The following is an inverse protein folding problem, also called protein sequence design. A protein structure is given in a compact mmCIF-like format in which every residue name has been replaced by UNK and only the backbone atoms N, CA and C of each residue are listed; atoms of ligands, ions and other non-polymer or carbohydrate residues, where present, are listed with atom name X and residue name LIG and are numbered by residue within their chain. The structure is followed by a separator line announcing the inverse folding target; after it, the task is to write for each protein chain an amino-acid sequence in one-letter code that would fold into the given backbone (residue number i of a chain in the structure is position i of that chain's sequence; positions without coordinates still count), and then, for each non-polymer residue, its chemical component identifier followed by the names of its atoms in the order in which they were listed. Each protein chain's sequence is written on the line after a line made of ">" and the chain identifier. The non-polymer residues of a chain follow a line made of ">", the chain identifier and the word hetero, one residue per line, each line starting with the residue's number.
data_IF_130963356694
#
_entry.id   IF_130963356694
#
_cell.length_a   1.000
_cell.length_b   1.000
_cell.length_c   1.000
_cell.angle_alpha   90.00
_cell.angle_beta   90.00
_cell.angle_gamma   90.00
#
_symmetry.space_group_name_H-M   'P 1'
#
loop_
_entity.id
_entity.type
_entity.pdbx_description
1 polymer ?
#
# COMPACT_ATOMS: atom_id res chain seq x y z
N UNK A 1 -12.01 12.99 0.42
CA UNK A 1 -12.76 13.96 -0.01
C UNK A 1 -14.20 13.26 -0.26
N UNK A 2 -15.06 12.15 -1.12
CA UNK A 2 -16.04 11.65 -0.87
C UNK A 2 -16.38 11.13 0.70
N UNK A 3 -15.66 10.88 2.01
CA UNK A 3 -16.01 10.87 3.48
C UNK A 3 -16.52 12.32 3.78
N UNK A 4 -15.66 13.56 3.35
CA UNK A 4 -16.00 14.77 4.09
C UNK A 4 -17.14 15.56 3.55
N UNK A 5 -17.63 15.29 2.19
CA UNK A 5 -18.82 15.08 1.38
C UNK A 5 -20.06 14.75 2.02
N UNK A 6 -19.82 13.38 2.20
CA UNK A 6 -21.04 12.94 3.40
C UNK A 6 -21.50 12.66 4.46
N UNK A 7 -19.78 12.87 5.06
CA UNK A 7 -20.27 13.04 6.87
C UNK A 7 -20.79 14.79 6.89
N UNK A 8 -20.76 15.70 5.78
CA UNK A 8 -21.71 17.12 6.00
C UNK A 8 -22.56 17.70 5.47
N UNK A 9 -23.53 16.14 4.21
CA UNK A 9 -24.36 16.46 3.53
C UNK A 9 -25.74 15.30 4.12
N UNK A 10 -25.14 14.11 4.97
CA UNK A 10 -25.85 12.98 4.83
C UNK A 10 -26.92 13.13 5.57
N UNK A 11 -27.14 14.01 6.32
CA UNK A 11 -28.20 14.26 7.28
C UNK A 11 -29.09 15.76 7.10
N UNK A 12 -29.03 16.57 5.75
CA UNK A 12 -29.29 17.58 5.13
C UNK A 12 -31.00 17.10 4.68
N UNK A 13 -31.65 18.08 5.42
CA UNK A 13 -33.09 18.07 5.18
C UNK A 13 -33.33 19.01 3.92
N UNK A 14 -34.21 18.78 2.98
CA UNK A 14 -34.81 19.28 1.86
C UNK A 14 -35.89 19.83 1.94
N UNK A 15 -36.42 21.03 1.23
CA UNK A 15 -37.79 21.41 1.23
C UNK A 15 -38.82 20.05 0.64
N UNK A 16 -39.85 20.28 1.06
CA UNK A 16 -40.88 18.78 0.99
C UNK A 16 -40.97 18.52 -0.10
N UNK A 17 -40.90 19.36 -1.37
CA UNK A 17 -40.97 19.19 -2.56
C UNK A 17 -39.75 18.10 -3.28
N UNK A 18 -38.50 18.39 -2.46
CA UNK A 18 -37.56 17.47 -2.61
C UNK A 18 -37.09 17.02 -2.00
N UNK A 19 -37.98 16.74 -0.87
CA UNK A 19 -37.54 15.42 0.29
C UNK A 19 -37.11 14.17 -0.10
N UNK A 20 -37.48 13.61 -1.43
CA UNK A 20 -37.16 12.59 -1.82
C UNK A 20 -35.39 12.12 -1.84
N UNK A 21 -34.86 13.68 -1.90
CA UNK A 21 -33.32 13.83 -2.48
C UNK A 21 -32.64 13.69 -1.50
N UNK A 22 -33.23 14.15 -0.16
CA UNK A 22 -32.92 14.14 1.12
C UNK A 22 -31.69 13.57 1.82
N UNK A 23 -31.09 13.63 2.56
CA UNK A 23 -30.78 12.69 3.44
C UNK A 23 -29.17 11.86 2.66
N UNK A 24 -29.14 10.62 3.13
CA UNK A 24 -27.97 9.88 1.84
C UNK A 24 -27.99 10.12 0.70
N UNK A 25 -29.56 10.20 -0.16
CA UNK A 25 -29.59 9.99 -1.16
C UNK A 25 -28.89 11.93 -1.53
N UNK A 26 -29.26 12.41 -1.11
CA UNK A 26 -27.97 13.92 -1.28
C UNK A 26 -26.65 13.71 -2.16
N UNK A 27 -26.26 12.99 -1.08
CA UNK A 27 -24.74 12.44 -1.20
C UNK A 27 -24.07 12.24 -3.01
N UNK A 28 -25.00 11.15 -3.29
CA UNK A 28 -24.16 11.05 -4.71
C UNK A 28 -24.82 12.08 -5.52
N UNK A 29 -25.61 12.95 -5.13
CA UNK A 29 -26.05 14.23 -6.22
C UNK A 29 -25.08 15.39 -5.70
N UNK A 30 -24.72 15.91 -4.73
CA UNK A 30 -23.94 17.06 -4.44
C UNK A 30 -22.41 16.35 -4.55
N UNK A 31 -21.95 15.27 -4.69
CA UNK A 31 -20.84 14.59 -5.01
C UNK A 31 -20.48 14.57 -6.42
N UNK A 32 -21.34 14.73 -7.27
CA UNK A 32 -21.33 14.80 -8.95
C UNK A 32 -21.34 15.98 -9.26
N UNK A 33 -21.84 17.36 -8.63
CA UNK A 33 -21.98 18.30 -8.92
C UNK A 33 -20.38 18.94 -8.77
N UNK A 34 -19.96 18.91 -7.21
CA UNK A 34 -18.07 18.92 -6.70
C UNK A 34 -17.18 18.35 -8.19
N UNK A 35 -17.57 17.21 -8.35
CA UNK A 35 -16.63 16.47 -9.23
C UNK A 35 -16.61 16.98 -10.38
N UNK A 36 -18.09 17.62 -10.86
CA UNK A 36 -17.79 18.38 -12.50
C UNK A 36 -17.30 19.67 -12.07
N UNK A 37 -17.01 20.26 -11.25
CA UNK A 37 -16.72 21.70 -10.49
C UNK A 37 -15.14 21.54 -10.82
N UNK A 38 -14.56 19.87 -10.28
CA UNK A 38 -13.10 19.88 -9.79
C UNK A 38 -12.73 19.26 -11.22
N UNK A 39 -13.61 18.58 -11.98
CA UNK A 39 -13.07 18.03 -13.71
C UNK A 39 -13.08 19.37 -14.33
N UNK A 40 -13.95 19.88 -14.60
CA UNK A 40 -13.60 21.53 -15.44
C UNK A 40 -12.13 22.49 -14.64
N UNK A 41 -12.49 22.30 -13.31
CA UNK A 41 -10.54 23.13 -12.86
C UNK A 41 -9.37 22.46 -13.13
N UNK A 42 -9.62 20.99 -13.66
CA UNK A 42 -8.65 19.94 -13.68
C UNK A 42 -8.29 20.09 -14.98
N UNK A 43 -9.53 20.37 -16.21
CA UNK A 43 -9.16 21.07 -17.67
C UNK A 43 -8.10 21.78 -18.04
N UNK A 44 -8.12 22.75 -16.65
CA UNK A 44 -6.89 23.89 -17.12
C UNK A 44 -5.98 23.81 -16.22
N UNK A 45 -5.94 23.21 -15.09
CA UNK A 45 -4.91 22.43 -14.25
C UNK A 45 -3.77 21.65 -15.05
N UNK A 46 -4.44 20.52 -15.11
CA UNK A 46 -3.65 19.72 -16.01
C UNK A 46 -2.73 19.39 -17.03
N UNK A 47 -3.06 20.11 -18.19
CA UNK A 47 -1.95 20.80 -18.97
C UNK A 47 -1.26 21.66 -18.58
N UNK A 48 -0.96 21.89 -17.74
CA UNK A 48 0.20 22.70 -17.12
C UNK A 48 1.30 21.84 -16.55
N UNK A 49 0.48 20.96 -15.53
CA UNK A 49 1.17 19.51 -14.94
C UNK A 49 1.58 19.26 -15.52
N UNK A 50 1.16 18.42 -16.79
CA UNK A 50 1.40 17.62 -18.07
C UNK A 50 2.63 17.97 -18.88
N UNK A 51 2.62 19.02 -19.02
CA UNK A 51 4.32 20.07 -19.72
C UNK A 51 5.06 20.13 -18.70
N UNK A 52 4.38 20.09 -17.66
CA UNK A 52 6.08 20.13 -16.72
C UNK A 52 6.44 18.79 -16.50
N UNK A 53 5.61 17.63 -16.21
CA UNK A 53 6.51 16.41 -16.25
C UNK A 53 7.00 16.15 -17.79
N UNK A 54 6.33 16.50 -18.82
CA UNK A 54 7.13 16.54 -20.11
C UNK A 54 8.84 16.86 -20.49
N UNK A 55 8.61 18.29 -19.59
CA UNK A 55 9.99 19.14 -19.62
C UNK A 55 11.07 18.03 -18.77
N UNK A 56 10.36 17.83 -17.40
CA UNK A 56 11.53 17.63 -16.97
C UNK A 56 11.37 15.61 -17.40
N UNK A 57 10.68 15.29 -17.69
CA UNK A 57 11.42 13.90 -19.06
C UNK A 57 12.42 14.30 -19.93
N UNK A 58 12.11 15.47 -20.63
CA UNK A 58 13.20 16.07 -21.57
C UNK A 58 14.24 15.91 -20.97
N UNK A 59 14.27 16.57 -19.80
CA UNK A 59 15.65 17.20 -19.07
C UNK A 59 16.44 15.75 -18.43
N UNK A 60 15.54 14.73 -17.89
CA UNK A 60 16.09 13.06 -17.57
C UNK A 60 16.39 12.82 -18.59
N UNK A 61 16.07 12.63 -19.85
CA UNK A 61 16.07 11.67 -21.15
C UNK A 61 17.85 12.38 -22.05
N UNK A 62 17.76 13.43 -21.72
CA UNK A 62 19.06 14.35 -22.35
C UNK A 62 20.29 14.58 -21.14
N UNK A 63 20.03 14.33 -20.16
CA UNK A 63 21.40 14.10 -18.95
C UNK A 63 21.67 12.67 -18.49
N UNK A 64 21.15 11.85 -19.82
CA UNK A 64 21.74 10.04 -19.53
C UNK A 64 21.88 9.69 -18.02
N UNK A 65 23.10 9.81 -17.61
CA UNK A 65 22.82 8.61 -16.32
C UNK A 65 22.65 9.27 -15.21
N UNK A 66 22.82 10.92 -14.99
CA UNK A 66 22.43 11.45 -13.76
C UNK A 66 20.97 11.85 -14.45
N UNK A 67 20.26 12.02 -15.65
CA UNK A 67 18.73 12.02 -15.83
C UNK A 67 18.28 10.63 -15.06
N UNK A 68 18.99 9.25 -15.03
CA UNK A 68 18.47 8.21 -14.29
C UNK A 68 18.14 8.20 -12.61
N UNK A 69 19.06 8.90 -12.57
CA UNK A 69 19.85 9.36 -11.23
C UNK A 69 18.23 10.08 -10.16
N UNK A 70 18.50 11.34 -10.99
CA UNK A 70 17.31 12.20 -10.82
C UNK A 70 15.65 11.35 -10.59
N UNK A 71 15.51 10.30 -11.83
CA UNK A 71 14.35 9.94 -12.07
C UNK A 71 13.92 8.72 -10.85
N UNK A 72 15.12 8.35 -10.36
CA UNK A 72 15.04 7.31 -9.26
C UNK A 72 14.63 7.89 -7.62
N UNK A 73 15.72 9.06 -8.09
CA UNK A 73 15.01 9.74 -6.88
C UNK A 73 13.99 10.17 -6.46
N UNK A 74 13.54 11.33 -7.84
CA UNK A 74 12.10 11.83 -7.84
C UNK A 74 11.10 10.71 -7.21
N UNK A 75 11.55 9.88 -7.63
CA UNK A 75 10.34 8.82 -7.63
C UNK A 75 10.15 8.25 -6.14
N UNK A 76 11.09 8.01 -5.57
CA UNK A 76 10.78 7.65 -3.95
C UNK A 76 10.46 8.55 -3.29
N UNK A 77 11.21 9.82 -3.52
CA UNK A 77 10.57 11.63 -2.71
C UNK A 77 9.41 11.42 -2.85
N UNK A 78 8.24 11.14 -4.10
CA UNK A 78 6.91 11.74 -4.17
C UNK A 78 6.10 10.43 -3.33
N UNK A 79 6.84 9.39 -2.88
CA UNK A 79 5.74 8.59 -2.35
C UNK A 79 5.22 8.63 -0.82
N UNK A 80 5.68 9.44 0.08
CA UNK A 80 4.61 10.21 1.06
C UNK A 80 3.44 11.17 0.63
N UNK A 81 3.72 11.25 -0.89
CA UNK A 81 2.64 12.32 -0.81
C UNK A 81 2.02 11.73 -1.42
N UNK A 82 1.89 9.90 -2.47
CA UNK A 82 1.27 9.36 -3.07
C UNK A 82 1.40 9.93 -4.44
N UNK A 83 2.48 10.73 -5.03
CA UNK A 83 2.60 11.25 -6.31
C UNK A 83 3.29 10.59 -7.47
N UNK A 84 3.50 9.30 -6.63
CA UNK A 84 4.81 8.41 -7.79
C UNK A 84 4.16 7.73 -8.51
N UNK A 85 3.32 7.67 -8.57
CA UNK A 85 2.67 6.93 -9.87
C UNK A 85 1.88 7.92 -10.79
N UNK A 86 1.83 9.06 -10.15
CA UNK A 86 1.52 10.02 -11.58
C UNK A 86 2.48 10.32 -12.17
N UNK A 87 3.91 10.08 -11.63
CA UNK A 87 5.34 11.37 -12.24
C UNK A 87 5.68 9.46 -12.94
N UNK A 88 5.57 8.22 -12.51
CA UNK A 88 6.68 7.05 -13.34
C UNK A 88 5.74 6.80 -14.73
N UNK A 89 4.46 7.01 -14.63
CA UNK A 89 3.52 6.20 -15.68
C UNK A 89 3.46 7.45 -16.76
N UNK A 90 4.04 8.51 -17.32
CA UNK A 90 3.88 9.11 -18.01
C UNK A 90 5.31 8.50 -19.15
N UNK A 91 6.27 8.16 -18.16
CA UNK A 91 7.63 7.89 -18.64
C UNK A 91 7.30 6.59 -19.12
N UNK A 92 6.45 5.63 -18.30
CA UNK A 92 5.86 4.41 -18.63
C UNK A 92 5.73 4.11 -20.09
N UNK A 93 4.38 4.56 -20.01
CA UNK A 93 3.33 4.62 -21.33
C UNK A 93 3.10 6.02 -22.23
N UNK A 94 4.24 6.46 -22.30
CA UNK A 94 3.81 7.73 -23.60
C UNK A 94 5.48 7.74 -23.72
N UNK A 95 5.57 9.10 -24.96
CA UNK A 95 6.64 9.24 -25.45
C UNK A 95 7.94 9.71 -24.57
N UNK A 96 7.14 10.33 -23.38
CA UNK A 96 8.23 11.03 -22.35
C UNK A 96 9.25 9.82 -22.04
N UNK A 97 8.94 8.54 -21.98
CA UNK A 97 9.55 7.50 -21.42
C UNK A 97 10.89 7.00 -22.65
N UNK A 98 10.29 7.35 -24.18
CA UNK A 98 10.68 7.34 -25.71
C UNK A 98 9.80 6.42 -26.52
N UNK A 99 10.88 6.63 -27.52
CA UNK A 99 10.18 6.03 -28.64
C UNK A 99 10.95 5.05 -29.92
N UNK A 100 10.58 3.60 -29.81
CA UNK A 100 11.33 2.37 -30.57
C UNK A 100 10.50 1.95 -32.11
N UNK A 101 11.16 1.65 -33.00
CA UNK A 101 10.30 0.82 -33.97
C UNK A 101 10.74 -0.45 -33.95
N UNK A 102 10.18 -1.29 -33.25
CA UNK A 102 9.79 -2.50 -33.23
C UNK A 102 9.04 -3.33 -33.87
N UNK A 103 9.69 -4.58 -34.71
CA UNK A 103 9.24 -5.04 -35.77
C UNK A 103 8.34 -4.22 -37.14
N UNK A 104 8.75 -3.10 -37.15
CA UNK A 104 8.28 -2.04 -38.39
C UNK A 104 7.19 -1.23 -38.32
N UNK A 105 6.68 -1.64 -36.61
CA UNK A 105 5.98 -0.72 -35.00
C UNK A 105 6.37 0.39 -34.44
N UNK A 106 5.46 1.43 -35.02
CA UNK A 106 6.46 2.67 -33.86
C UNK A 106 5.87 2.57 -32.64
N UNK A 107 6.48 2.50 -31.51
CA UNK A 107 6.37 1.56 -30.15
C UNK A 107 6.48 2.79 -29.16
N UNK A 108 5.70 3.39 -28.43
CA UNK A 108 6.09 4.79 -27.35
C UNK A 108 5.65 3.94 -26.02
N UNK A 109 6.93 4.90 -24.96
CA UNK A 109 6.82 4.52 -23.73
C UNK A 109 7.78 2.96 -23.32
N UNK A 110 8.59 3.58 -21.77
CA UNK A 110 9.37 2.63 -21.67
C UNK A 110 8.87 1.03 -21.54
N UNK A 111 8.13 0.77 -20.68
CA UNK A 111 7.24 -0.48 -20.53
C UNK A 111 6.58 -1.16 -21.96
N UNK A 112 5.93 -0.28 -22.38
CA UNK A 112 5.73 -0.62 -24.20
C UNK A 112 6.73 -1.31 -24.93
N UNK A 113 7.54 -0.53 -24.84
CA UNK A 113 9.07 -0.83 -25.72
C UNK A 113 9.39 -1.87 -25.36
N UNK A 114 9.57 -2.28 -23.91
CA UNK A 114 10.10 -2.93 -23.44
C UNK A 114 9.20 -4.64 -23.83
N UNK A 115 8.01 -4.61 -23.55
CA UNK A 115 6.97 -5.51 -23.97
C UNK A 115 7.13 -5.80 -25.34
N UNK A 116 6.91 -5.14 -26.01
CA UNK A 116 7.28 -5.05 -27.95
C UNK A 116 8.46 -5.74 -28.00
N UNK A 117 9.97 -5.65 -27.33
CA UNK A 117 11.03 -5.81 -27.64
C UNK A 117 10.52 -7.83 -26.88
N UNK A 118 10.02 -7.78 -25.89
CA UNK A 118 9.99 -9.03 -25.33
C UNK A 118 8.81 -10.01 -26.02
N UNK A 119 8.12 -9.34 -27.05
CA UNK A 119 7.12 -10.33 -27.95
C UNK A 119 8.21 -10.96 -29.10
N UNK A 120 8.91 -9.32 -29.57
CA UNK A 120 9.89 -9.70 -30.68
C UNK A 120 10.95 -10.83 -30.58
N UNK A 121 10.74 -11.67 -31.92
CA UNK A 121 11.87 -12.88 -32.29
C UNK A 121 12.87 -12.23 -32.79
N UNK A 122 13.38 -10.60 -32.97
CA UNK A 122 14.31 -10.32 -33.89
C UNK A 122 15.28 -9.56 -32.76
N UNK A 123 14.07 -9.30 -31.55
CA UNK A 123 15.23 -8.73 -30.43
C UNK A 123 16.57 -9.60 -29.51
N UNK A 124 17.38 -9.33 -30.12
CA UNK A 124 18.65 -9.86 -29.09
C UNK A 124 18.87 -9.82 -28.12
N UNK A 125 18.94 -8.26 -27.85
CA UNK A 125 19.22 -7.37 -26.41
C UNK A 125 18.10 -6.84 -26.46
N UNK A 126 17.57 -6.38 -25.06
CA UNK A 126 16.54 -5.54 -24.75
C UNK A 126 17.39 -4.23 -24.53
N UNK A 127 16.54 -2.71 -25.08
CA UNK A 127 16.80 -1.64 -25.09
C UNK A 127 16.75 -1.50 -23.49
N UNK A 128 18.48 -0.84 -23.05
CA UNK A 128 18.60 0.20 -21.83
C UNK A 128 17.96 1.38 -22.11
N UNK A 129 17.95 2.03 -22.98
CA UNK A 129 17.55 3.39 -23.09
C UNK A 129 15.59 3.57 -22.38
N UNK A 130 14.84 2.04 -22.81
CA UNK A 130 13.77 2.02 -22.09
C UNK A 130 13.49 1.18 -20.32
N UNK A 131 14.61 -0.04 -20.50
CA UNK A 131 15.04 -0.35 -19.46
C UNK A 131 15.39 0.39 -17.72
N UNK A 132 15.89 1.29 -18.10
CA UNK A 132 16.54 2.33 -17.34
C UNK A 132 15.53 2.61 -16.40
N UNK A 133 14.27 2.97 -17.00
CA UNK A 133 13.40 3.65 -15.93
C UNK A 133 12.88 2.39 -15.00
N UNK A 134 13.09 1.18 -14.87
CA UNK A 134 12.40 -0.02 -14.49
C UNK A 134 13.88 -0.91 -13.72
N UNK A 135 14.85 -1.28 -14.10
CA UNK A 135 15.62 -2.07 -13.74
C UNK A 135 16.22 -1.53 -12.58
N UNK A 136 16.86 -0.36 -12.00
CA UNK A 136 16.96 0.06 -10.99
C UNK A 136 16.22 -0.35 -9.58
N UNK A 137 14.42 -0.45 -9.85
CA UNK A 137 14.26 -0.59 -9.05
C UNK A 137 14.76 -2.21 -8.21
N UNK A 138 15.25 -2.97 -8.93
CA UNK A 138 15.30 -4.43 -8.12
C UNK A 138 16.43 -4.40 -7.06
N UNK A 139 17.80 -3.93 -7.37
CA UNK A 139 18.83 -3.63 -6.02
C UNK A 139 18.14 -3.39 -5.03
N UNK A 140 18.00 -2.00 -4.44
CA UNK A 140 17.35 -1.35 -3.73
C UNK A 140 15.92 -1.86 -2.76
N UNK A 141 14.96 -2.44 -3.82
CA UNK A 141 13.75 -2.98 -3.05
C UNK A 141 14.15 -4.60 -2.80
N UNK A 142 14.39 -5.48 -3.75
CA UNK A 142 14.73 -7.11 -3.21
C UNK A 142 15.79 -7.16 -1.91
N UNK A 143 16.81 -6.15 -1.98
CA UNK A 143 17.94 -6.66 -1.15
C UNK A 143 18.20 -5.04 0.13
N UNK A 144 18.28 -3.83 -1.11
CA UNK A 144 18.35 -2.98 0.45
C UNK A 144 17.38 -2.51 1.74
N UNK A 145 16.17 -2.72 0.96
CA UNK A 145 14.92 -2.42 1.77
C UNK A 145 14.99 -3.96 2.72
N UNK A 146 14.89 -5.43 2.39
CA UNK A 146 15.50 -6.23 3.77
C UNK A 146 17.06 -6.03 4.35
N UNK A 147 17.53 -5.71 4.25
CA UNK A 147 18.96 -4.98 4.65
C UNK A 147 18.51 -3.59 5.94
N UNK A 148 17.76 -2.97 5.57
CA UNK A 148 17.38 -1.51 5.99
C UNK A 148 16.05 -2.48 7.47
N UNK A 149 15.32 -3.28 7.01
CA UNK A 149 14.82 -4.38 8.07
C UNK A 149 15.02 -5.12 8.79
N UNK A 150 16.46 -5.68 8.55
CA UNK A 150 17.17 -6.07 9.53
C UNK A 150 17.84 -4.91 10.38
N UNK A 151 18.38 -4.12 10.45
CA UNK A 151 19.04 -2.92 11.16
C UNK A 151 18.08 -2.78 12.02
N UNK A 152 17.15 -2.47 11.64
CA UNK A 152 15.95 -2.21 12.36
C UNK A 152 15.53 -2.70 13.51
N UNK A 153 15.05 -4.52 13.22
CA UNK A 153 14.89 -5.29 13.81
C UNK A 153 16.01 -5.74 14.70
N UNK A 154 17.31 -5.50 14.24
CA UNK A 154 18.97 -5.25 15.54
C UNK A 154 18.83 -4.46 16.51
N UNK A 155 18.35 -3.34 16.06
CA UNK A 155 18.01 -1.91 16.93
C UNK A 155 16.98 -2.36 17.81
N UNK A 156 15.85 -2.92 17.64
CA UNK A 156 14.92 -2.97 18.53
C UNK A 156 14.91 -3.45 19.92
N UNK A 157 14.38 -3.17 20.95
CA UNK A 157 14.36 -3.56 22.39
C UNK A 157 13.98 -4.80 22.54
N UNK A 158 14.74 -5.89 23.46
CA UNK A 158 14.56 -7.16 23.86
C UNK A 158 13.33 -7.45 23.82
N UNK A 159 12.42 -6.87 24.74
CA UNK A 159 10.71 -7.12 24.66
C UNK A 159 10.00 -7.26 23.59
N UNK A 160 10.62 -6.22 22.64
CA UNK A 160 9.31 -6.01 21.72
C UNK A 160 10.24 -6.65 20.24
N UNK A 161 11.12 -7.31 20.72
CA UNK A 161 11.86 -7.56 19.47
C UNK A 161 11.20 -8.71 18.65
N UNK A 162 10.62 -9.90 19.10
CA UNK A 162 9.84 -10.50 18.06
C UNK A 162 8.34 -9.59 17.89
N UNK A 163 7.66 -8.97 18.58
CA UNK A 163 6.63 -8.03 17.90
C UNK A 163 7.06 -7.36 16.63
N UNK A 164 8.81 -6.41 16.70
CA UNK A 164 8.46 -5.67 15.65
C UNK A 164 9.61 -6.99 14.61
N UNK A 165 9.91 -8.12 14.93
CA UNK A 165 10.28 -8.72 13.89
C UNK A 165 9.59 -9.73 12.51
N UNK A 166 8.19 -9.71 13.36
CA UNK A 166 7.49 -10.64 12.45
C UNK A 166 6.60 -9.56 11.94
N UNK A 167 6.52 -7.90 12.29
CA UNK A 167 6.23 -6.69 11.19
C UNK A 167 7.17 -6.91 9.86
N UNK A 168 8.48 -7.13 10.44
CA UNK A 168 9.57 -6.34 9.52
C UNK A 168 9.89 -7.19 8.41
N UNK A 169 9.63 -8.57 9.15
CA UNK A 169 10.24 -10.03 7.89
C UNK A 169 8.92 -9.57 6.85
N UNK A 170 7.49 -10.03 8.03
CA UNK A 170 6.65 -9.82 7.21
C UNK A 170 6.50 -8.65 5.83
N UNK A 171 6.75 -7.36 6.12
CA UNK A 171 7.38 -6.11 5.31
C UNK A 171 8.59 -6.50 4.02
N UNK A 172 9.22 -7.05 4.77
CA UNK A 172 10.52 -6.77 4.22
C UNK A 172 10.35 -8.58 2.44
N UNK A 173 9.50 -9.36 3.49
CA UNK A 173 9.26 -10.08 2.35
C UNK A 173 8.32 -10.07 1.51
N UNK A 174 7.17 -9.17 1.37
CA UNK A 174 6.59 -8.85 0.63
C UNK A 174 7.43 -7.55 -0.67
N UNK A 175 8.32 -6.74 -0.11
CA UNK A 175 9.50 -6.47 -1.14
C UNK A 175 10.02 -7.21 -1.75
N UNK A 176 11.12 -7.84 -1.20
CA UNK A 176 11.26 -9.24 -1.54
C UNK A 176 10.41 -9.70 -2.69
N UNK A 177 9.70 -10.31 -2.69
CA UNK A 177 8.76 -11.01 -3.86
C UNK A 177 7.98 -9.94 -4.72
N UNK A 178 7.32 -8.81 -4.36
CA UNK A 178 6.71 -8.44 -5.44
C UNK A 178 6.68 -6.90 -5.37
N UNK A 179 7.91 -6.50 -4.91
CA UNK A 179 8.45 -4.94 -4.93
C UNK A 179 7.63 -3.93 -4.50
N UNK A 180 6.62 -4.84 -3.42
CA UNK A 180 5.50 -3.63 -2.83
C UNK A 180 6.22 -3.49 -1.29
N UNK A 181 7.03 -2.10 -1.61
CA UNK A 181 7.70 -1.30 -0.64
C UNK A 181 7.34 -0.54 0.39
N UNK A 182 6.12 -0.42 0.10
CA UNK A 182 5.25 1.17 1.15
C UNK A 182 5.17 0.49 2.93
N UNK A 183 4.54 -0.69 2.87
CA UNK A 183 4.98 -1.52 4.18
C UNK A 183 6.07 -1.35 5.29
N UNK A 184 7.14 -1.37 4.65
CA UNK A 184 8.11 -1.08 4.98
C UNK A 184 8.82 0.33 5.14
N UNK A 185 8.76 1.46 4.23
CA UNK A 185 9.06 2.47 4.15
C UNK A 185 8.51 3.12 4.54
N UNK A 186 6.99 3.47 5.13
CA UNK A 186 6.35 3.26 5.97
C UNK A 186 6.21 3.55 7.64
N UNK A 187 7.16 2.48 7.71
CA UNK A 187 8.01 2.09 9.45
C UNK A 187 8.92 3.15 9.77
N UNK A 188 9.83 3.92 8.74
CA UNK A 188 10.67 4.78 9.05
C UNK A 188 10.32 6.23 8.31
N UNK A 189 9.68 6.51 7.33
CA UNK A 189 9.27 7.49 6.46
C UNK A 189 8.63 8.68 7.94
N UNK A 190 8.14 8.15 8.46
CA UNK A 190 7.32 9.54 9.40
C UNK A 190 8.27 9.01 10.97
N UNK A 191 9.09 9.05 11.16
CA UNK A 191 9.80 8.63 12.00
C UNK A 191 11.42 9.01 12.19
N UNK A 192 11.69 9.02 10.84
CA UNK A 192 13.06 9.44 10.78
C UNK A 192 13.33 9.70 9.17
N UNK A 193 12.61 10.90 9.13
CA UNK A 193 12.61 12.01 7.57
C UNK A 193 13.91 11.97 7.23
N UNK A 194 15.32 11.72 8.03
CA UNK A 194 16.67 12.00 7.14
C UNK A 194 16.81 10.49 6.73
N UNK A 195 16.48 9.70 7.22
CA UNK A 195 16.84 7.94 6.70
C UNK A 195 15.70 7.76 5.53
N UNK A 196 14.87 8.27 5.20
CA UNK A 196 14.27 8.52 3.84
C UNK A 196 15.01 8.87 2.91
N UNK A 197 15.34 10.38 3.04
CA UNK A 197 15.66 11.30 2.25
C UNK A 197 17.31 10.47 1.89
N UNK A 198 18.05 9.18 2.77
CA UNK A 198 19.28 8.66 2.16
C UNK A 198 18.69 7.47 1.47
N UNK A 199 17.44 7.24 1.92
CA UNK A 199 16.59 5.89 1.03
C UNK A 199 15.97 6.27 -0.67
N UNK A 200 16.01 7.74 -0.88
CA UNK A 200 15.67 8.53 -1.96
C UNK A 200 17.20 8.90 -2.81
N UNK A 201 18.26 8.81 -2.39
CA UNK A 201 19.19 8.94 -2.40
C UNK A 201 20.01 7.82 -3.15
N UNK A 202 20.24 6.50 -2.48
CA UNK A 202 20.22 5.34 -2.60
C UNK A 202 19.76 4.38 -4.31
N UNK A 203 17.94 4.99 -3.51
CA UNK A 203 17.52 4.64 -4.39
C UNK A 203 17.46 5.34 -6.22
N UNK A 204 17.58 6.39 -5.90
CA UNK A 204 18.62 7.25 -7.57
C UNK A 204 19.84 6.86 -8.12
N UNK A 205 20.51 6.61 -6.93
CA UNK A 205 21.96 5.78 -7.30
C UNK A 205 21.49 4.22 -8.17
N UNK A 206 20.80 3.48 -7.53
CA UNK A 206 20.20 2.38 -7.79
C UNK A 206 19.90 2.19 -9.34
N UNK A 207 19.31 2.78 -9.66
CA UNK A 207 18.82 3.48 -10.87
C UNK A 207 19.84 3.93 -12.00
N UNK A 208 20.48 5.05 -11.57
CA UNK A 208 22.13 5.06 -12.20
C UNK A 208 22.97 4.30 -12.36
N UNK A 209 23.06 3.20 -11.51
CA UNK A 209 24.06 2.15 -11.45
C UNK A 209 23.49 0.88 -12.48
N UNK A 210 22.33 1.28 -12.72
CA UNK A 210 21.76 -0.32 -13.51
C UNK A 210 22.30 -0.18 -14.73
N UNK A 211 21.56 1.62 -15.10
CA UNK A 211 21.49 2.13 -16.54
C UNK A 211 23.64 1.92 -16.87
N UNK A 212 24.28 2.38 -16.01
CA UNK A 212 25.65 1.92 -16.27
C UNK A 212 26.03 0.67 -16.82
N UNK A 213 25.50 0.22 -15.82
CA UNK A 213 25.84 -1.66 -16.38
C UNK A 213 25.21 -1.96 -17.31
N UNK A 214 24.19 -1.30 -17.62
CA UNK A 214 23.19 -1.61 -18.96
C UNK A 214 22.43 -3.21 -18.72
N UNK A 215 21.67 -3.03 -17.80
CA UNK A 215 20.67 -4.04 -17.06
C UNK A 215 19.44 -3.64 -18.14
N UNK A 216 19.15 -4.89 -18.92
CA UNK A 216 18.21 -4.75 -19.73
C UNK A 216 16.30 -5.33 -18.73
N UNK A 217 16.44 -5.24 -17.59
CA UNK A 217 15.61 -6.02 -16.94
C UNK A 217 14.23 -5.10 -16.96
N UNK A 218 13.20 -5.85 -17.31
CA UNK A 218 11.92 -4.98 -17.24
C UNK A 218 10.93 -5.60 -16.08
N UNK A 219 9.65 -5.18 -16.19
CA UNK A 219 8.92 -5.30 -15.03
C UNK A 219 7.68 -5.30 -15.53
N UNK A 220 6.39 -5.70 -14.88
CA UNK A 220 4.82 -5.50 -15.04
C UNK A 220 4.61 -4.45 -14.58
N UNK A 221 4.65 -4.47 -13.09
CA UNK A 221 4.31 -3.42 -11.89
C UNK A 221 5.35 -3.12 -11.03
N UNK A 222 6.25 -4.18 -10.36
CA UNK A 222 6.97 -3.41 -9.39
C UNK A 222 8.82 -4.36 -9.54
N UNK A 223 9.45 -3.81 -9.29
CA UNK A 223 10.91 -4.72 -8.74
C UNK A 223 11.13 -5.58 -7.87
N UNK A 224 10.33 -6.76 -7.81
CA UNK A 224 10.61 -8.13 -7.16
C UNK A 224 11.21 -9.07 -7.63
N UNK A 225 11.05 -9.95 -6.95
CA UNK A 225 12.14 -11.39 -7.33
C UNK A 225 10.87 -11.95 -8.94
N UNK A 226 9.76 -11.96 -8.82
CA UNK A 226 8.45 -12.54 -9.45
C UNK A 226 8.97 -11.63 -10.68
N UNK A 227 9.40 -10.64 -10.77
CA UNK A 227 9.20 -9.97 -12.28
C UNK A 227 10.74 -10.19 -12.81
N UNK A 228 12.02 -10.36 -11.67
CA UNK A 228 13.21 -10.21 -12.02
C UNK A 228 13.64 -11.83 -12.63
N UNK A 229 12.42 -12.95 -12.35
CA UNK A 229 12.75 -14.34 -12.77
C UNK A 229 12.01 -14.11 -14.07
N UNK A 230 11.09 -13.79 -14.23
CA UNK A 230 9.87 -13.69 -14.99
C UNK A 230 11.15 -12.90 -16.66
N UNK A 231 11.46 -11.70 -16.53
CA UNK A 231 12.04 -10.98 -17.17
C UNK A 231 13.03 -10.51 -17.29
N UNK A 232 13.71 -11.35 -16.27
CA UNK A 232 15.34 -11.21 -16.47
C UNK A 232 16.45 -12.80 -16.36
N UNK A 233 15.81 -13.72 -15.33
CA UNK A 233 16.45 -14.71 -15.11
C UNK A 233 16.07 -15.76 -16.69
N UNK A 234 14.65 -15.90 -17.14
CA UNK A 234 14.62 -16.37 -18.02
C UNK A 234 14.43 -16.15 -19.55
N UNK A 235 15.04 -14.61 -19.33
CA UNK A 235 15.21 -14.18 -20.87
C UNK A 235 16.56 -14.34 -20.87
N UNK A 236 17.23 -15.10 -20.04
CA UNK A 236 18.84 -14.80 -20.18
C UNK A 236 19.46 -13.83 -19.85
N UNK A 237 20.66 -14.11 -19.63
CA UNK A 237 21.69 -13.13 -19.31
C UNK A 237 22.68 -12.05 -20.28
N UNK A 238 22.51 -13.03 -21.39
CA UNK A 238 23.06 -12.39 -22.84
C UNK A 238 22.43 -11.17 -23.56
N UNK A 239 20.32 -11.64 -22.94
CA UNK A 239 19.38 -10.32 -22.91
C UNK A 239 19.87 -8.97 -21.93
N UNK A 240 19.74 -9.54 -20.95
CA UNK A 240 19.19 -8.67 -19.76
C UNK A 240 20.19 -8.19 -19.05
N UNK A 241 21.59 -8.76 -18.80
CA UNK A 241 22.81 -8.55 -17.99
C UNK A 241 21.82 -8.47 -16.56
N UNK A 242 21.05 -9.52 -16.45
CA UNK A 242 20.56 -9.83 -14.78
C UNK A 242 21.39 -9.81 -13.34
N UNK A 243 22.43 -10.90 -13.85
CA UNK A 243 23.47 -10.97 -13.05
C UNK A 243 23.35 -9.59 -11.88
N UNK A 244 24.01 -8.63 -12.46
CA UNK A 244 24.33 -7.29 -11.99
C UNK A 244 22.97 -6.60 -11.00
N UNK A 245 21.95 -7.54 -11.35
CA UNK A 245 21.16 -6.90 -10.30
C UNK A 245 21.38 -7.39 -9.08
N UNK A 246 22.04 -8.91 -9.12
CA UNK A 246 22.13 -9.80 -7.75
C UNK A 246 23.72 -9.15 -6.81
N UNK A 247 24.26 -8.80 -7.88
CA UNK A 247 26.08 -8.60 -7.28
C UNK A 247 25.26 -6.90 -6.47
N UNK A 248 25.12 -6.13 -7.38
CA UNK A 248 24.65 -5.09 -7.03
C UNK A 248 23.96 -4.82 -5.48
N UNK A 249 22.60 -5.70 -5.88
CA UNK A 249 21.82 -6.21 -4.65
C UNK A 249 22.76 -6.71 -3.61
N UNK A 250 23.51 -7.05 -3.55
CA UNK A 250 24.07 -7.82 -2.46
C UNK A 250 24.40 -6.84 -1.93
N UNK A 251 25.53 -5.95 -2.84
CA UNK A 251 26.22 -4.85 -1.92
C UNK A 251 25.16 -3.76 -1.60
N UNK A 252 24.25 -3.49 -2.30
CA UNK A 252 22.68 -2.76 -1.67
C UNK A 252 22.36 -3.18 -0.03
N UNK A 253 23.09 -4.49 0.00
CA UNK A 253 21.56 -5.38 1.66
C UNK A 253 23.26 -4.71 2.71
N UNK A 254 23.92 -4.46 2.30
CA UNK A 254 25.34 -4.72 2.95
C UNK A 254 25.21 -3.05 3.38
N UNK A 255 25.47 -1.80 2.80
CA UNK A 255 24.81 -0.65 2.31
C UNK A 255 23.74 -0.26 3.29
N UNK A 256 22.59 -0.53 3.01
CA UNK A 256 21.35 -0.51 3.79
C UNK A 256 21.31 -0.65 5.08
N UNK A 257 22.17 -1.92 5.47
CA UNK A 257 22.02 -2.19 6.85
C UNK A 257 22.79 -1.62 7.58
N UNK A 258 24.14 -1.43 7.10
CA UNK A 258 25.51 -0.52 8.25
C UNK A 258 24.76 0.91 8.15
N UNK A 259 24.21 1.64 7.42
CA UNK A 259 23.94 2.89 7.11
C UNK A 259 22.20 3.31 8.09
N UNK A 260 21.45 2.12 7.96
CA UNK A 260 20.64 2.67 9.07
C UNK A 260 20.76 2.03 10.19
N UNK A 261 21.34 1.19 10.28
CA UNK A 261 21.91 0.57 12.27
C UNK A 261 22.73 2.22 12.32
N UNK A 262 23.65 2.23 11.87
CA UNK A 262 24.57 3.70 12.23
C UNK A 262 23.55 4.88 12.78
N UNK A 263 22.62 4.84 11.77
CA UNK A 263 21.50 6.47 12.07
C UNK A 263 20.49 5.90 13.28
N UNK A 264 20.33 4.55 12.81
CA UNK A 264 19.45 4.63 14.20
C UNK A 264 19.84 4.20 15.89
N UNK A 265 21.16 4.05 15.78
CA UNK A 265 22.21 3.97 16.57
C UNK A 265 22.86 5.35 17.21
N UNK A 266 22.81 5.98 16.00
CA UNK A 266 23.58 7.51 16.56
C UNK A 266 22.41 8.60 16.78
N UNK A 267 21.65 8.24 16.23
CA UNK A 267 20.03 9.56 16.06
C UNK A 267 18.97 8.91 17.35
N UNK A 268 18.94 7.71 17.92
CA UNK A 268 18.05 7.26 18.57
C UNK A 268 16.59 7.05 17.67
N UNK A 269 16.82 6.91 16.20
CA UNK A 269 15.14 6.86 15.89
C UNK A 269 14.56 5.97 16.28
N UNK A 270 13.31 6.16 16.86
CA UNK A 270 12.07 5.58 17.91
C UNK A 270 11.37 4.73 15.91
N UNK A 271 12.14 3.74 15.42
CA UNK A 271 12.02 2.64 14.28
C UNK A 271 10.96 1.63 15.15
N UNK A 272 10.40 0.67 14.69
CA UNK A 272 9.63 -0.32 15.53
C UNK A 272 9.95 -1.16 16.40
N UNK A 273 9.38 -1.32 17.46
CA UNK A 273 9.89 -1.99 18.91
C UNK A 273 11.19 -1.27 19.21
N UNK A 274 11.33 0.25 19.06
CA UNK A 274 12.29 1.27 19.82
C UNK A 274 11.50 2.18 20.63
N UNK A 275 10.27 2.47 20.17
CA UNK A 275 8.81 3.08 20.99
C UNK A 275 8.74 3.48 22.19
N UNK A 276 8.66 4.08 23.52
CA UNK A 276 8.68 3.77 24.73
C UNK A 276 6.89 4.03 24.80
N UNK A 277 5.75 3.98 23.74
CA UNK A 277 4.99 3.45 23.70
C UNK A 277 4.35 1.89 24.67
N UNK A 278 3.87 1.77 25.70
CA UNK A 278 3.34 0.52 26.51
C UNK A 278 2.67 -0.30 25.15
N UNK A 279 2.90 -1.31 25.30
CA UNK A 279 2.69 -2.42 24.43
C UNK A 279 1.06 -2.14 23.94
N UNK A 280 0.99 -1.89 22.56
CA UNK A 280 -0.19 -2.08 21.92
C UNK A 280 -0.22 -3.30 21.70
N UNK A 281 -0.10 -4.41 22.32
CA UNK A 281 -0.27 -5.76 22.10
C UNK A 281 -1.03 -5.99 21.42
N UNK A 282 -1.01 -6.66 20.38
CA UNK A 282 -1.48 -7.41 19.21
C UNK A 282 -1.96 -8.33 19.73
N UNK A 283 -3.03 -8.45 20.45
CA UNK A 283 -3.99 -9.84 20.85
C UNK A 283 -3.55 -10.97 19.99
N UNK A 284 -2.88 -12.08 19.62
CA UNK A 284 -3.03 -13.22 18.60
C UNK A 284 -4.34 -13.88 19.14
N UNK A 285 -4.91 -14.62 18.52
CA UNK A 285 -6.06 -15.72 18.84
C UNK A 285 -6.18 -16.55 19.99
N UNK A 286 -4.67 -16.57 19.86
CA UNK A 286 -4.35 -17.92 21.01
C UNK A 286 -3.75 -17.10 22.50
N UNK A 287 -3.37 -15.71 22.39
CA UNK A 287 -3.32 -14.83 23.63
C UNK A 287 -4.89 -14.68 24.02
N UNK A 288 -6.10 -14.18 23.31
CA UNK A 288 -7.72 -14.61 23.67
C UNK A 288 -8.04 -15.83 24.44
N UNK A 289 -7.43 -16.68 23.57
CA UNK A 289 -7.92 -17.84 24.05
C UNK A 289 -7.59 -18.53 25.37
N UNK A 290 -5.95 -17.87 25.56
CA UNK A 290 -5.37 -18.42 27.21
C UNK A 290 -6.23 -17.42 28.01
N UNK A 291 -6.63 -16.22 28.03
CA UNK A 291 -6.86 -15.15 28.33
C UNK A 291 -8.38 -15.89 29.09
N UNK A 292 -8.81 -16.57 27.69
CA UNK A 292 -10.77 -17.09 28.27
C UNK A 292 -10.32 -18.17 28.99
N UNK A 293 -9.17 -19.01 28.78
CA UNK A 293 -8.67 -20.29 29.71
C UNK A 293 -8.27 -19.76 30.89
N UNK A 294 -7.59 -18.75 31.30
CA UNK A 294 -7.11 -18.28 32.21
C UNK A 294 -8.10 -17.90 33.27
N UNK A 295 -9.03 -17.41 32.58
CA UNK A 295 -10.73 -16.73 33.46
C UNK A 295 -11.13 -17.84 33.67
N UNK A 296 -11.42 -18.97 33.84
CA UNK A 296 -12.11 -19.95 33.89
C UNK A 296 -13.21 -19.92 35.38
N UNK A 297 -13.33 -19.17 34.93
CA UNK A 297 -14.77 -18.22 35.85
C UNK A 297 -15.97 -17.78 34.86
N UNK A 298 -17.10 -18.44 34.87
CA UNK A 298 -18.24 -18.19 34.07
C UNK A 298 -18.42 -16.55 35.06
N UNK A 299 -17.74 -15.41 33.93
CA UNK A 299 -18.15 -14.59 34.56
C UNK A 299 -19.38 -14.05 33.32
N UNK A 300 -20.37 -13.36 34.00
CA UNK A 300 -21.27 -12.70 33.47
C UNK A 300 -20.84 -11.97 32.40
N UNK A 301 -21.38 -11.78 31.66
CA UNK A 301 -21.75 -10.90 30.21
C UNK A 301 -21.52 -9.42 30.59
N UNK A 302 -20.22 -9.05 30.79
CA UNK A 302 -19.42 -7.63 31.22
C UNK A 302 -19.95 -6.45 31.49
N UNK A 303 -19.60 -5.40 31.63
CA UNK A 303 -19.50 -4.09 31.79
C UNK A 303 -19.29 -3.71 30.69
N UNK A 304 -20.35 -4.13 29.55
CA UNK A 304 -20.49 -3.02 28.77
C UNK A 304 -21.83 -2.98 28.12
N UNK A 305 -22.94 -1.75 28.44
CA UNK A 305 -24.17 -2.47 28.53
C UNK A 305 -24.60 -2.29 27.00
N UNK A 306 -23.85 -1.79 25.50
CA UNK A 306 -24.02 -2.24 24.15
C UNK A 306 -24.12 -3.44 23.99
N UNK A 307 -22.79 -4.16 24.57
CA UNK A 307 -22.66 -5.54 24.10
C UNK A 307 -23.72 -6.24 24.61
N UNK A 308 -24.50 -6.04 25.83
CA UNK A 308 -25.55 -6.57 26.66
C UNK A 308 -26.46 -7.32 26.18
N UNK A 309 -27.25 -5.47 25.22
CA UNK A 309 -28.22 -5.27 24.70
C UNK A 309 -28.35 -6.02 23.44
N UNK A 310 -26.58 -5.92 22.52
CA UNK A 310 -27.45 -7.27 21.44
C UNK A 310 -27.08 -7.84 21.24
N UNK A 311 -26.72 -9.04 22.71
CA UNK A 311 -26.82 -10.58 23.03
C UNK A 311 -28.12 -10.43 23.38
N UNK A 312 -28.77 -9.57 24.17
CA UNK A 312 -30.28 -9.93 24.70
C UNK A 312 -30.95 -9.70 23.10
N UNK A 313 -30.81 -8.79 22.30
CA UNK A 313 -31.94 -8.50 21.04
C UNK A 313 -31.05 -9.75 20.09
N UNK A 314 -30.30 -10.47 20.38
CA UNK A 314 -30.43 -11.61 19.20
C UNK A 314 -30.58 -12.76 19.90
N UNK A 315 -31.81 -12.84 21.14
CA UNK A 315 -32.47 -13.80 21.94
C UNK A 315 -31.87 -14.46 22.70
N UNK A 316 -30.16 -13.91 23.47
CA UNK A 316 -30.06 -14.51 24.37
C UNK A 316 -28.14 -15.24 24.00
N UNK A 317 -27.79 -15.36 24.83
CA UNK A 317 -26.08 -16.36 24.16
C UNK A 317 -26.64 -17.74 24.13
N UNK A 318 -27.66 -18.31 24.57
CA UNK A 318 -28.10 -19.75 24.35
C UNK A 318 -27.99 -19.69 22.63
N UNK A 319 -29.09 -18.63 21.98
CA UNK A 319 -29.65 -19.10 20.62
C UNK A 319 -28.51 -18.73 19.92
N UNK A 320 -27.34 -17.99 19.93
CA UNK A 320 -26.26 -17.48 19.37
C UNK A 320 -25.27 -19.14 18.40
N UNK A 321 -24.98 -19.37 17.15
CA UNK A 321 -24.65 -20.51 17.12
C UNK A 321 -23.74 -19.86 16.59
N UNK A 322 -23.08 -18.64 15.79
CA UNK A 322 -21.43 -18.37 15.23
C UNK A 322 -21.98 -16.56 15.33
N UNK A 323 -20.74 -16.09 15.14
CA UNK A 323 -20.66 -14.72 15.26
C UNK A 323 -19.69 -14.38 14.29
N UNK A 324 -19.74 -13.63 13.24
CA UNK A 324 -18.43 -12.85 12.61
C UNK A 324 -19.00 -11.78 12.63
N UNK A 325 -18.00 -10.63 12.61
CA UNK A 325 -18.23 -9.25 11.80
C UNK A 325 -17.37 -8.28 10.29
N UNK A 326 -17.78 -7.73 10.12
CA UNK A 326 -17.18 -6.93 8.86
C UNK A 326 -17.30 -5.53 9.75
N UNK A 327 -16.12 -3.99 8.80
CA UNK A 327 -16.25 -3.28 9.70
C UNK A 327 -17.23 -2.42 9.41
N UNK A 328 -18.91 -2.96 9.30
CA UNK A 328 -19.98 -2.27 9.22
C UNK A 328 -21.22 -3.24 9.47
N UNK A 329 -20.80 -4.81 9.72
CA UNK A 329 -22.06 -5.38 10.54
C UNK A 329 -21.19 -6.50 11.11
N UNK A 330 -22.24 -6.78 12.02
CA UNK A 330 -22.09 -7.88 13.18
C UNK A 330 -22.95 -8.68 12.54
N UNK A 331 -22.45 -10.15 12.09
CA UNK A 331 -23.36 -11.12 11.16
C UNK A 331 -23.00 -12.62 12.42
N UNK A 332 -24.66 -12.42 12.35
CA UNK A 332 -25.01 -13.88 14.08
C UNK A 332 -25.56 -14.98 13.10
N UNK A 333 -25.27 -15.93 13.42
CA UNK A 333 -26.40 -17.22 12.67
C UNK A 333 -27.00 -17.90 14.32
N UNK A 334 -28.05 -18.01 14.43
CA UNK A 334 -29.11 -17.88 15.54
C UNK A 334 -29.97 -19.30 15.35
N UNK A 335 -30.01 -20.05 16.05
CA UNK A 335 -30.76 -21.01 16.23
C UNK A 335 -32.26 -21.53 16.22
N UNK A 336 -32.96 -20.04 16.47
CA UNK A 336 -34.29 -19.47 16.29
C UNK A 336 -34.11 -17.93 16.17
N UNK A 337 -34.83 -17.80 14.85
CA UNK A 337 -34.75 -16.45 13.93
C UNK A 337 -35.72 -15.42 14.89
N UNK A 338 -36.79 -16.04 15.53
CA UNK A 338 -38.08 -15.87 16.25
C UNK A 338 -37.90 -15.44 16.92
N UNK A 339 -36.56 -15.48 18.08
CA UNK A 339 -36.20 -14.45 19.46
C UNK A 339 -35.43 -13.26 18.88
N UNK A 340 -35.36 -13.37 17.77
CA UNK A 340 -34.17 -12.07 17.42
C UNK A 340 -35.32 -10.90 17.63
N UNK A 341 -34.88 -9.83 18.50
CA UNK A 341 -35.99 -8.38 18.66
C UNK A 341 -35.28 -7.61 18.22
N UNK A 342 -35.90 -7.20 17.24
CA UNK A 342 -34.89 -5.44 16.31
C UNK A 342 -34.80 -4.29 16.70
N UNK A 343 -36.24 -4.35 17.64
CA UNK A 343 -36.29 -2.94 18.18
C UNK A 343 -35.02 -2.94 19.19
N UNK A 344 -34.62 -3.90 19.95
CA UNK A 344 -33.99 -4.40 21.19
C UNK A 344 -32.52 -3.36 20.23
N UNK A 345 -32.21 -4.37 19.17
CA UNK A 345 -31.02 -4.17 18.42
C UNK A 345 -30.56 -2.93 17.90
N UNK A 346 -32.19 -2.17 17.41
CA UNK A 346 -31.86 -1.12 16.95
C UNK A 346 -31.31 0.04 18.38
N UNK A 347 -32.17 -0.24 19.55
CA UNK A 347 -31.83 0.88 20.23
C UNK A 347 -29.99 0.12 21.05
N UNK A 348 -29.87 -0.37 20.85
CA UNK A 348 -28.45 -0.34 20.87
C UNK A 348 -26.85 -0.08 19.68
N UNK A 349 -27.70 0.55 18.85
CA UNK A 349 -27.01 1.78 17.94
C UNK A 349 -26.85 1.29 16.60
N UNK A 350 -27.89 0.20 16.42
CA UNK A 350 -27.99 -0.45 15.00
C UNK A 350 -28.46 0.32 14.14
N UNK A 351 -27.84 0.93 12.84
CA UNK A 351 -28.84 1.61 11.80
C UNK A 351 -29.67 0.61 10.89
N UNK A 352 -29.42 -0.76 10.93
CA UNK A 352 -30.50 -1.70 10.69
C UNK A 352 -30.44 -2.78 10.87
N UNK A 353 -31.35 -3.93 10.85
CA UNK A 353 -31.78 -5.64 11.33
C UNK A 353 -32.22 -6.07 10.00
N UNK A 354 -31.01 -7.17 9.28
CA UNK A 354 -31.70 -7.67 8.08
C UNK A 354 -31.19 -9.33 8.81
N UNK A 355 -33.01 -10.22 8.78
CA UNK A 355 -32.98 -11.18 9.48
C UNK A 355 -33.31 -12.29 7.66
N UNK A 356 -32.25 -13.18 7.87
CA UNK A 356 -32.61 -14.20 6.40
C UNK A 356 -32.32 -15.44 7.43
N UNK A 357 -33.40 -16.26 6.97
CA UNK A 357 -33.39 -17.51 7.98
C UNK A 357 -32.43 -17.74 9.42
N UNK A 358 -32.49 -17.84 9.62
CA UNK A 358 -31.28 -18.22 10.80
C UNK A 358 -30.13 -17.29 10.75
N UNK A 359 -29.91 -16.02 9.95
CA UNK A 359 -28.84 -15.32 9.71
C UNK A 359 -29.56 -13.80 10.30
N UNK A 360 -28.74 -13.41 11.25
CA UNK A 360 -28.76 -12.14 11.31
C UNK A 360 -28.04 -11.44 11.51
N UNK A 361 -28.71 -10.34 10.54
CA UNK A 361 -27.42 -9.11 10.18
C UNK A 361 -27.48 -7.86 11.06
N UNK A 362 -26.75 -7.52 11.75
CA UNK A 362 -26.82 -6.26 12.35
C UNK A 362 -25.83 -5.33 11.81
N UNK A 363 -26.60 -3.96 11.62
CA UNK A 363 -25.54 -3.18 10.70
C UNK A 363 -25.08 -1.73 11.72
N UNK A 364 -24.21 -1.84 11.59
CA UNK A 364 -23.71 -0.45 12.42
C UNK A 364 -23.27 0.35 11.34
N UNK A 365 -23.08 1.65 11.67
CA UNK A 365 -22.20 2.79 10.60
C UNK A 365 -20.62 2.77 10.55
N UNK A 366 -20.08 2.02 11.84
CA UNK A 366 -18.78 1.83 12.00
C UNK A 366 -19.07 0.78 13.46
N UNK A 367 -17.89 -0.10 13.35
CA UNK A 367 -17.54 -1.09 14.66
C UNK A 367 -16.64 -0.76 15.10
N UNK A 368 -15.89 0.27 14.97
CA UNK A 368 -14.53 0.70 15.43
C UNK A 368 -14.51 1.23 16.59
N UNK A 369 -15.72 1.44 17.51
CA UNK A 369 -16.09 2.15 18.33
C UNK A 369 -16.98 1.48 19.70
N UNK A 370 -17.40 0.02 18.81
CA UNK A 370 -18.25 -1.19 19.46
C UNK A 370 -17.10 -2.37 19.91
#
# INVERSE_FOLDING_TARGET
>A
SEMCIRDRFYKIELPQVLAFFGGTRFVPIISSIVYLVVGIAMFYIWPVVQSGIAALGALVLASGYAGTFIYGLLERALIPFGLHHVFYMPFWQTAVGGTAIIDGVTVTGAQNIFFAELASKSTTVFSVSATRFMAGKFPFMMFGLPGAALAMYQCAKPEKKKAAGGLLLSAALTAFLTGITEPLEFTFIFVALPMYAVHCVLAGLSFMLMHILNVGVGMTFSGGLIDLVLFGVMQGNAKTHWIWVVVVGAVYFVLYYIIFRFMISKFDYKTPGRDDAEEVKLYTRADVNARSAASGSTAPAGDDPVSALIVEGLGGAANLSDVDCCATRLRCTVKDAALARQDVLKASGASGVICKGNGVQVVYLSLIHI
#
